data_IF_076907108764
#
_entry.id   IF_076907108764
#
_cell.length_a   1.000
_cell.length_b   1.000
_cell.length_c   1.000
_cell.angle_alpha   90.00
_cell.angle_beta   90.00
_cell.angle_gamma   90.00
#
_symmetry.space_group_name_H-M   'P 1'
#
loop_
_entity.id
_entity.type
_entity.pdbx_description
1 polymer ?
#
# COMPACT_ATOMS: atom_id res chain seq x y z
N UNK A 1 2.24 -36.58 8.28
CA UNK A 1 1.30 -36.46 10.00
C UNK A 1 1.88 -35.73 10.32
N UNK A 2 3.23 -34.93 11.03
CA UNK A 2 3.62 -33.94 11.56
C UNK A 2 4.38 -33.18 10.88
N UNK A 3 4.79 -33.48 9.96
CA UNK A 3 4.93 -31.87 9.24
C UNK A 3 4.31 -31.03 8.24
N UNK A 4 2.93 -31.87 8.21
CA UNK A 4 1.69 -31.28 7.29
C UNK A 4 1.35 -30.35 7.94
N UNK A 5 1.08 -30.89 9.09
CA UNK A 5 0.52 -29.66 10.04
C UNK A 5 1.01 -28.16 10.19
N UNK A 6 2.67 -28.43 10.06
CA UNK A 6 3.58 -26.96 9.70
C UNK A 6 3.30 -26.47 8.66
N UNK A 7 3.25 -26.99 7.48
CA UNK A 7 3.34 -26.63 6.73
C UNK A 7 1.86 -25.71 6.45
N UNK A 8 0.78 -26.36 6.95
CA UNK A 8 -0.49 -25.74 6.93
C UNK A 8 -0.65 -24.76 8.30
N UNK A 9 0.47 -24.69 9.25
CA UNK A 9 0.61 -23.13 9.82
C UNK A 9 1.01 -22.57 9.20
N UNK A 10 2.30 -22.08 8.16
CA UNK A 10 2.80 -21.58 7.56
C UNK A 10 1.81 -20.78 6.07
N UNK A 11 0.74 -22.30 6.18
CA UNK A 11 0.15 -21.92 5.44
C UNK A 11 -1.36 -20.77 5.65
N UNK A 12 -1.33 -21.20 7.02
CA UNK A 12 -2.58 -20.08 7.52
C UNK A 12 -2.23 -18.87 8.14
N UNK A 13 -1.13 -18.99 8.62
CA UNK A 13 0.02 -17.28 8.76
C UNK A 13 0.41 -16.75 7.22
N UNK A 14 0.22 -17.22 6.63
CA UNK A 14 -0.16 -16.75 5.30
C UNK A 14 -1.44 -15.83 4.88
N UNK A 15 -2.40 -16.27 5.21
CA UNK A 15 -3.96 -15.99 4.60
C UNK A 15 -4.69 -15.15 5.73
N UNK A 16 -4.16 -14.14 6.53
CA UNK A 16 -4.59 -13.52 7.84
C UNK A 16 -3.82 -12.28 7.73
N UNK A 17 -2.75 -11.85 7.24
CA UNK A 17 -2.10 -10.35 6.87
C UNK A 17 -2.00 -10.03 5.54
N UNK A 18 -2.16 -8.60 5.49
CA UNK A 18 -1.65 -7.59 4.00
C UNK A 18 -0.82 -9.16 3.22
N UNK A 19 -1.07 -9.07 2.17
CA UNK A 19 -0.05 -9.59 1.19
C UNK A 19 0.86 -8.75 0.41
N UNK A 20 1.90 -9.53 0.82
CA UNK A 20 3.52 -8.91 0.38
C UNK A 20 3.25 -8.44 -1.09
N UNK A 21 2.69 -8.75 -1.75
CA UNK A 21 2.44 -9.08 -3.35
C UNK A 21 1.95 -7.72 -3.52
N UNK A 22 0.71 -7.16 -2.75
CA UNK A 22 -0.08 -6.23 -3.05
C UNK A 22 0.33 -5.03 -2.43
N UNK A 23 1.37 -5.37 -1.44
CA UNK A 23 2.21 -4.20 -0.91
C UNK A 23 2.95 -3.85 -1.54
N UNK A 24 3.80 -4.39 -2.36
CA UNK A 24 5.14 -4.57 -3.71
C UNK A 24 4.42 -3.29 -4.08
N UNK A 25 3.18 -4.12 -5.22
CA UNK A 25 2.59 -3.56 -6.04
C UNK A 25 2.11 -1.93 -6.05
N UNK A 26 1.61 -1.78 -5.06
CA UNK A 26 1.33 -0.20 -4.68
C UNK A 26 2.41 0.74 -4.00
N UNK A 27 3.53 0.13 -3.71
CA UNK A 27 4.54 0.88 -3.47
C UNK A 27 5.30 1.37 -4.46
N UNK A 28 5.20 0.15 -5.46
CA UNK A 28 6.10 0.27 -6.81
C UNK A 28 4.97 0.87 -7.68
N UNK A 29 3.56 1.04 -7.84
CA UNK A 29 3.11 2.23 -8.61
C UNK A 29 3.44 3.57 -8.26
N UNK A 30 2.89 3.50 -6.91
CA UNK A 30 3.41 4.89 -6.28
C UNK A 30 5.37 5.32 -6.74
N UNK A 31 5.71 4.87 -6.27
CA UNK A 31 7.52 5.29 -7.04
C UNK A 31 7.24 5.67 -8.43
N UNK A 32 6.62 4.53 -8.94
CA UNK A 32 6.81 4.51 -11.25
C UNK A 32 5.86 5.67 -11.28
N UNK A 33 4.34 6.23 -10.72
CA UNK A 33 3.78 7.50 -11.43
C UNK A 33 4.01 8.74 -10.85
N UNK A 34 4.36 8.36 -9.45
CA UNK A 34 4.48 9.79 -8.87
C UNK A 34 5.98 10.47 -9.69
N UNK A 35 7.27 9.94 -10.04
CA UNK A 35 7.88 11.14 -10.67
C UNK A 35 8.05 10.97 -12.29
N UNK A 36 6.41 10.01 -13.02
CA UNK A 36 6.07 10.36 -14.23
C UNK A 36 5.41 11.97 -14.21
N UNK A 37 4.29 11.51 -13.49
CA UNK A 37 3.36 12.82 -13.69
C UNK A 37 3.87 14.25 -12.56
N UNK A 38 5.03 13.71 -12.07
CA UNK A 38 6.06 15.32 -11.89
C UNK A 38 6.97 15.92 -13.06
N UNK A 39 7.17 14.89 -13.75
CA UNK A 39 7.84 15.24 -15.11
C UNK A 39 6.73 15.69 -16.13
N UNK A 40 5.35 15.50 -15.96
CA UNK A 40 4.54 16.27 -16.82
C UNK A 40 4.04 17.29 -16.85
N UNK A 41 4.51 17.73 -15.34
CA UNK A 41 4.28 19.11 -14.47
C UNK A 41 2.93 19.06 -14.07
N UNK A 42 2.53 18.03 -13.93
CA UNK A 42 1.29 17.65 -12.73
C UNK A 42 1.50 17.65 -11.58
N UNK A 43 0.75 17.95 -10.59
CA UNK A 43 0.89 17.42 -8.40
C UNK A 43 1.50 16.18 -8.39
N UNK A 44 1.67 15.81 -7.04
CA UNK A 44 2.40 14.68 -6.83
C UNK A 44 1.04 13.94 -6.45
N UNK A 45 -0.13 14.27 -5.74
CA UNK A 45 -1.30 14.13 -5.10
C UNK A 45 -2.04 12.93 -6.11
N UNK A 46 -2.42 14.19 -7.70
CA UNK A 46 -2.61 13.00 -8.95
C UNK A 46 -1.62 12.05 -9.49
N UNK A 47 -0.54 11.98 -9.25
CA UNK A 47 -0.06 10.45 -9.76
C UNK A 47 -0.61 9.57 -8.41
N UNK A 48 -0.38 9.89 -7.43
CA UNK A 48 -0.76 8.90 -6.58
C UNK A 48 -2.20 8.02 -6.57
N UNK A 49 -2.75 9.81 -6.81
CA UNK A 49 -4.65 8.84 -7.34
C UNK A 49 -4.59 8.36 -8.44
N UNK A 50 -3.89 8.53 -9.87
CA UNK A 50 -4.32 7.70 -10.81
C UNK A 50 -3.85 6.23 -10.47
N UNK A 51 -2.34 5.87 -10.02
CA UNK A 51 -1.49 5.03 -9.24
C UNK A 51 -2.47 4.28 -8.36
N UNK A 52 -3.64 4.84 -7.51
CA UNK A 52 -4.40 3.98 -6.97
C UNK A 52 -5.60 3.28 -7.73
N UNK A 53 -6.01 4.35 -8.45
CA UNK A 53 -6.91 4.00 -9.67
C UNK A 53 -6.64 2.92 -10.35
N UNK A 54 -5.24 2.90 -11.23
CA UNK A 54 -5.17 1.72 -11.84
C UNK A 54 -4.85 0.62 -11.10
N UNK A 55 -3.96 0.49 -9.93
CA UNK A 55 -3.70 -0.72 -9.56
C UNK A 55 -5.59 -1.22 -8.65
N UNK A 56 -6.51 -0.83 -8.21
CA UNK A 56 -7.69 -0.88 -7.67
C UNK A 56 -8.42 -1.35 -8.44
N UNK A 57 -9.39 -1.84 -8.45
CA UNK A 57 -10.75 -2.68 -8.91
C UNK A 57 -11.33 -2.04 -10.30
N UNK A 58 -10.82 -0.43 -10.52
CA UNK A 58 -11.33 -0.15 -11.52
C UNK A 58 -10.06 -0.32 -12.59
N UNK A 59 -9.13 -0.64 -12.07
CA UNK A 59 -7.90 -1.02 -13.12
C UNK A 59 -7.66 -2.73 -13.15
N UNK A 60 -6.19 -2.56 -12.86
CA UNK A 60 -5.94 -4.21 -13.12
C UNK A 60 -6.48 -4.85 -11.76
N UNK A 61 -7.29 -4.40 -11.06
CA UNK A 61 -7.90 -5.11 -10.07
C UNK A 61 -6.90 -6.01 -8.73
N UNK A 62 -5.88 -5.97 -9.03
CA UNK A 62 -4.59 -6.40 -8.15
C UNK A 62 -5.03 -6.28 -6.50
N UNK A 63 -5.67 -5.03 -6.60
CA UNK A 63 -6.48 -4.27 -4.87
C UNK A 63 -7.64 -4.62 -5.24
N UNK A 64 -8.43 -5.52 -4.38
CA UNK A 64 -10.00 -5.24 -4.12
C UNK A 64 -10.37 -5.35 -2.91
N UNK A 65 -9.54 -5.48 -2.13
CA UNK A 65 -10.09 -5.23 -0.66
C UNK A 65 -9.56 -3.79 -0.08
N UNK A 66 -10.27 -2.55 -0.13
CA UNK A 66 -9.81 -1.51 0.37
C UNK A 66 -9.68 -1.42 2.22
N UNK A 67 -10.76 -2.15 3.05
CA UNK A 67 -10.28 -2.52 3.76
C UNK A 67 -9.29 -2.74 4.60
N UNK A 68 -8.65 -3.57 3.91
CA UNK A 68 -7.12 -3.86 3.83
C UNK A 68 -6.59 -2.82 4.19
N UNK A 69 -6.14 -1.89 2.99
CA UNK A 69 -5.75 -0.59 2.73
C UNK A 69 -5.78 0.25 3.78
N UNK A 70 -7.02 0.55 3.82
CA UNK A 70 -6.82 1.71 4.96
C UNK A 70 -6.89 1.37 6.71
N UNK A 71 -6.51 0.12 7.06
CA UNK A 71 -5.92 -0.28 8.49
C UNK A 71 -4.28 0.27 8.09
N UNK A 72 -4.17 0.00 7.19
CA UNK A 72 -2.25 -0.03 6.61
C UNK A 72 -2.03 1.80 6.62
N UNK A 73 -3.28 2.46 5.97
CA UNK A 73 -3.47 3.78 5.56
C UNK A 73 -3.66 4.78 6.85
N UNK A 74 -4.71 4.58 7.76
CA UNK A 74 -4.16 4.90 9.01
C UNK A 74 -3.03 5.02 9.99
N UNK A 75 -2.42 3.99 9.87
CA UNK A 75 -0.94 3.88 10.67
C UNK A 75 0.15 4.97 9.72
N UNK A 76 -0.24 5.18 8.73
CA UNK A 76 0.84 5.67 7.39
C UNK A 76 0.58 7.43 7.88
N UNK A 77 -0.75 7.69 8.29
CA UNK A 77 -1.38 9.53 7.84
C UNK A 77 -0.93 9.67 9.83
N UNK A 78 -0.87 8.71 10.92
CA UNK A 78 -0.47 8.90 12.06
C UNK A 78 0.53 9.31 12.17
N UNK A 79 1.76 7.94 11.53
CA UNK A 79 3.09 7.90 11.49
C UNK A 79 3.73 9.66 10.63
N UNK A 80 2.52 10.20 9.46
CA UNK A 80 2.95 11.09 8.80
C UNK A 80 3.07 12.77 9.81
N UNK A 81 1.68 12.71 10.15
CA UNK A 81 1.54 13.82 11.13
C UNK A 81 1.98 13.93 13.06
N UNK A 82 2.58 12.65 13.15
CA UNK A 82 3.84 12.43 14.14
C UNK A 82 5.14 13.22 13.63
N UNK A 83 5.72 12.36 12.53
CA UNK A 83 6.31 13.32 11.91
C UNK A 83 6.53 14.95 11.47
N UNK A 84 5.21 15.40 11.24
CA UNK A 84 5.02 16.60 10.91
C UNK A 84 4.81 17.65 12.30
N UNK A 85 3.91 17.22 13.15
CA UNK A 85 4.05 17.67 14.84
C UNK A 85 5.69 17.66 15.39
N UNK A 86 6.70 16.36 14.71
CA UNK A 86 7.97 16.78 16.00
C UNK A 86 8.96 17.93 14.85
N UNK A 87 8.82 17.71 13.28
CA UNK A 87 9.35 18.89 12.64
C UNK A 87 8.63 20.39 13.14
N UNK A 88 7.71 20.34 13.53
CA UNK A 88 7.13 21.85 14.43
C UNK A 88 7.78 22.33 15.40
N UNK A 89 9.00 22.84 15.45
CA UNK A 89 9.66 23.33 16.66
C UNK A 89 8.64 24.28 17.22
N UNK A 90 8.51 24.58 18.09
CA UNK A 90 7.72 25.74 18.77
C UNK A 90 8.88 27.29 18.69
#
# INVERSE_FOLDING_TARGET
MAGEAVTHAVEAAAHGGVDLTQVVALLAAGVIAVPIFKRLGLGSVLGYLVAGLLIGPFGIGLVQDAQSILHAAELGVVLFLFIVGLEMEP
#
